data_IF_018617368394
#
_entry.id   IF_018617368394
#
_cell.length_a   1.000
_cell.length_b   1.000
_cell.length_c   1.000
_cell.angle_alpha   90.00
_cell.angle_beta   90.00
_cell.angle_gamma   90.00
#
_symmetry.space_group_name_H-M   'P 1'
#
loop_
_entity.id
_entity.type
_entity.pdbx_description
1 polymer ?
#
# COMPACT_ATOMS: atom_id res chain seq x y z
N UNK A 1 -10.42 -11.79 0.63
CA UNK A 1 -10.19 -10.35 0.56
C UNK A 1 -10.99 -10.15 -0.41
N UNK A 2 -11.75 -10.12 -1.92
CA UNK A 2 -12.79 -9.69 -2.49
C UNK A 2 -14.59 -9.10 -1.82
N UNK A 3 -14.71 -9.98 -0.96
CA UNK A 3 -15.69 -9.66 -0.53
C UNK A 3 -15.76 -8.56 0.29
N UNK A 4 -14.72 -8.26 1.19
CA UNK A 4 -14.54 -7.05 2.32
C UNK A 4 -13.77 -5.82 1.20
N UNK A 5 -13.46 -6.00 0.12
CA UNK A 5 -13.23 -5.02 -0.67
C UNK A 5 -14.33 -4.45 -1.48
N UNK A 6 -15.36 -4.93 -1.75
CA UNK A 6 -16.71 -4.97 -2.56
C UNK A 6 -17.50 -4.47 -1.60
N UNK A 7 -17.73 -5.03 -0.06
CA UNK A 7 -18.39 -4.39 0.96
C UNK A 7 -18.05 -2.61 1.34
N UNK A 8 -16.78 -2.88 1.49
CA UNK A 8 -16.31 -1.37 1.63
C UNK A 8 -15.95 -0.53 0.53
N UNK A 9 -16.23 -0.65 -0.03
CA UNK A 9 -16.27 0.29 -1.29
C UNK A 9 -17.98 0.41 -1.30
N UNK A 10 -18.93 -0.24 -1.18
CA UNK A 10 -20.23 0.23 -0.60
C UNK A 10 -20.67 1.00 -0.05
N UNK A 11 -19.59 0.94 1.24
CA UNK A 11 -19.69 1.58 2.66
C UNK A 11 -19.01 2.68 2.79
N UNK A 12 -18.67 3.64 1.77
CA UNK A 12 -17.73 4.38 1.20
C UNK A 12 -16.84 4.78 1.92
N UNK A 13 -15.88 3.85 2.17
CA UNK A 13 -14.63 3.41 3.01
C UNK A 13 -13.60 4.03 2.09
N UNK A 14 -12.64 4.30 2.44
CA UNK A 14 -11.50 4.73 1.48
C UNK A 14 -10.37 3.52 1.86
N UNK A 15 -10.12 2.90 0.51
CA UNK A 15 -9.44 1.52 -0.02
C UNK A 15 -8.06 2.05 -0.03
N UNK A 16 -6.99 1.04 0.43
CA UNK A 16 -5.47 1.11 -0.64
C UNK A 16 -5.64 -0.36 -0.86
N UNK A 17 -5.49 -0.97 -1.76
CA UNK A 17 -5.01 -2.47 -2.70
C UNK A 17 -3.30 -2.47 -3.28
N UNK A 18 -2.87 -3.22 -2.64
CA UNK A 18 -1.15 -3.79 -2.60
C UNK A 18 -1.34 -4.89 -2.77
N UNK A 19 -0.59 -5.60 -3.99
CA UNK A 19 -0.28 -6.96 -3.82
C UNK A 19 0.48 -7.09 -5.14
N UNK A 20 1.38 -8.30 -5.03
CA UNK A 20 2.52 -8.31 -5.97
C UNK A 20 2.13 -9.09 -7.36
N UNK A 21 1.01 -9.44 -7.44
CA UNK A 21 0.63 -10.53 -8.63
C UNK A 21 -0.38 -9.59 -9.62
N UNK A 22 -0.92 -8.96 -8.98
CA UNK A 22 -2.10 -8.39 -9.99
C UNK A 22 -3.25 -9.21 -9.83
N UNK A 23 -3.47 -9.77 -9.87
CA UNK A 23 -4.66 -10.87 -9.98
C UNK A 23 -5.85 -10.21 -9.25
N UNK A 24 -5.57 -9.84 -7.94
CA UNK A 24 -6.41 -9.50 -7.30
C UNK A 24 -7.03 -7.80 -7.48
N UNK A 25 -6.01 -7.58 -7.61
CA UNK A 25 -6.10 -5.89 -8.07
C UNK A 25 -6.89 -5.70 -9.72
N UNK A 26 -6.90 -6.71 -10.83
CA UNK A 26 -7.51 -6.75 -11.94
C UNK A 26 -8.91 -7.56 -11.25
N UNK A 27 -9.04 -8.54 -10.61
CA UNK A 27 -10.46 -8.70 -10.12
C UNK A 27 -11.22 -7.35 -9.03
N UNK A 28 -10.28 -6.71 -8.56
CA UNK A 28 -10.96 -5.69 -7.82
C UNK A 28 -11.70 -4.45 -8.87
N UNK A 29 -11.29 -4.18 -9.47
CA UNK A 29 -10.87 -3.22 -11.29
C UNK A 29 -12.22 -3.33 -11.71
N UNK A 30 -12.63 -4.64 -11.95
CA UNK A 30 -13.52 -5.37 -12.55
C UNK A 30 -15.25 -5.34 -11.82
N UNK A 31 -14.48 -4.30 -10.65
CA UNK A 31 -16.32 -4.63 -9.62
C UNK A 31 -17.52 -3.77 -10.15
N UNK A 32 -18.86 -4.39 -10.39
CA UNK A 32 -19.79 -3.36 -11.27
C UNK A 32 -19.90 -2.26 -10.65
N UNK A 33 -19.30 -2.22 -9.14
CA UNK A 33 -19.29 -0.53 -8.41
C UNK A 33 -18.66 0.17 -8.93
N UNK A 34 -17.34 -0.13 -10.03
CA UNK A 34 -16.80 0.54 -10.75
C UNK A 34 -17.08 1.33 -11.99
N UNK A 35 -18.61 0.85 -13.01
CA UNK A 35 -19.00 0.99 -13.83
C UNK A 35 -19.27 2.54 -13.75
N UNK A 36 -19.37 3.00 -15.40
CA UNK A 36 -19.45 4.57 -15.20
C UNK A 36 -20.74 4.97 -14.91
N UNK A 37 -21.87 4.18 -14.98
CA UNK A 37 -22.88 3.73 -15.11
C UNK A 37 -23.74 3.67 -13.31
N UNK A 38 -22.56 2.99 -13.24
CA UNK A 38 -23.35 3.13 -11.39
C UNK A 38 -23.10 3.80 -10.66
N UNK A 39 -24.62 4.04 -9.89
CA UNK A 39 -25.38 5.02 -8.96
C UNK A 39 -24.55 5.50 -7.92
N UNK A 40 -23.39 4.24 -7.48
CA UNK A 40 -22.56 4.73 -6.58
C UNK A 40 -21.58 5.68 -7.16
N UNK A 41 -21.37 5.85 -8.09
CA UNK A 41 -20.07 6.89 -8.74
C UNK A 41 -18.49 6.38 -8.28
N UNK A 42 -18.56 5.65 -7.68
CA UNK A 42 -17.17 4.42 -7.39
C UNK A 42 -16.27 5.04 -7.89
N UNK A 43 -16.01 4.86 -9.26
CA UNK A 43 -15.46 4.99 -10.51
C UNK A 43 -14.31 6.15 -9.80
N UNK A 44 -15.35 7.01 -9.64
CA UNK A 44 -14.56 8.73 -9.51
C UNK A 44 -13.74 8.91 -8.23
N UNK A 45 -13.80 7.81 -7.12
CA UNK A 45 -12.65 7.49 -6.12
C UNK A 45 -11.31 6.52 -6.54
N UNK A 46 -11.41 5.90 -7.44
CA UNK A 46 -9.92 6.00 -7.64
C UNK A 46 -9.12 6.13 -8.41
N UNK A 47 -8.06 5.64 -8.30
CA UNK A 47 -6.76 6.43 -7.93
C UNK A 47 -5.73 4.95 -8.49
N UNK A 48 -5.30 5.17 -9.70
CA UNK A 48 -4.86 4.03 -10.15
C UNK A 48 -3.33 4.24 -10.01
N UNK A 49 -2.39 3.90 -9.46
CA UNK A 49 -0.72 3.79 -9.36
C UNK A 49 -0.50 2.78 -10.34
N UNK A 50 -0.72 3.37 -11.86
CA UNK A 50 0.03 1.44 -12.89
C UNK A 50 1.08 1.81 -13.26
N UNK A 51 2.24 1.45 -13.11
CA UNK A 51 3.29 1.18 -13.26
C UNK A 51 3.63 0.04 -14.22
N UNK A 52 2.58 -0.63 -14.88
CA UNK A 52 2.75 -1.67 -15.34
C UNK A 52 2.63 -1.49 -16.93
N UNK A 53 2.02 -0.27 -17.36
CA UNK A 53 1.14 0.04 -18.69
C UNK A 53 2.27 0.82 -19.51
N UNK A 54 1.89 0.99 -20.73
CA UNK A 54 3.52 1.39 -21.39
C UNK A 54 3.30 3.20 -21.30
N UNK A 55 2.49 3.49 -20.50
CA UNK A 55 2.65 5.28 -19.94
C UNK A 55 1.83 4.69 -18.59
N UNK A 56 3.21 4.95 -17.35
CA UNK A 56 3.00 4.49 -16.35
C UNK A 56 2.49 5.64 -15.58
N UNK A 57 1.90 5.80 -14.52
CA UNK A 57 1.33 6.91 -13.78
C UNK A 57 2.81 7.53 -13.09
N UNK A 58 3.05 8.64 -13.63
CA UNK A 58 4.01 9.83 -12.96
C UNK A 58 3.95 9.89 -11.50
N UNK A 59 5.38 8.88 -10.65
CA UNK A 59 5.06 8.78 -9.34
C UNK A 59 6.78 9.15 -8.98
N UNK A 60 6.86 10.57 -9.25
CA UNK A 60 8.26 10.83 -8.47
C UNK A 60 8.27 11.55 -7.09
N UNK A 61 8.88 10.33 -6.30
CA UNK A 61 8.67 10.42 -4.55
C UNK A 61 9.23 11.58 -3.95
N UNK A 62 9.52 12.59 -4.94
CA UNK A 62 10.82 13.32 -3.92
C UNK A 62 9.53 14.32 -4.78
N UNK A 63 8.47 14.74 -5.39
CA UNK A 63 7.69 15.87 -6.11
C UNK A 63 6.38 15.93 -4.91
N UNK A 64 6.39 15.82 -3.70
CA UNK A 64 5.59 16.35 -2.31
C UNK A 64 5.19 17.44 -2.35
N UNK A 65 4.18 17.82 -1.67
CA UNK A 65 3.44 19.12 -0.97
C UNK A 65 4.75 19.22 0.30
N UNK A 66 5.33 20.39 0.34
CA UNK A 66 6.41 20.49 1.03
C UNK A 66 5.53 22.28 2.26
N UNK A 67 5.48 22.31 3.22
CA UNK A 67 5.51 23.57 4.25
C UNK A 67 6.04 24.07 3.17
N UNK A 68 5.42 25.63 3.12
CA UNK A 68 6.37 26.71 2.96
C UNK A 68 7.00 27.40 4.39
N UNK A 69 6.50 27.26 4.95
CA UNK A 69 7.34 27.57 6.81
C UNK A 69 8.40 26.81 6.99
N UNK A 70 9.66 27.46 7.30
CA UNK A 70 10.86 26.80 7.16
C UNK A 70 11.09 25.85 7.97
N UNK A 71 10.72 25.81 9.59
CA UNK A 71 10.67 24.58 10.30
C UNK A 71 9.62 23.44 10.27
N UNK A 72 8.65 23.90 9.98
CA UNK A 72 7.70 22.64 9.22
C UNK A 72 8.36 22.09 7.99
N UNK A 73 8.85 22.80 7.17
CA UNK A 73 9.39 22.23 5.49
C UNK A 73 10.21 20.96 6.34
N UNK A 74 11.23 21.18 7.35
CA UNK A 74 12.21 20.63 7.51
C UNK A 74 12.12 19.06 8.55
N UNK A 75 10.88 19.39 9.71
CA UNK A 75 10.20 18.33 9.85
C UNK A 75 9.58 17.60 8.75
N UNK A 76 9.30 18.09 7.80
CA UNK A 76 8.68 17.17 6.67
C UNK A 76 9.24 16.50 5.88
N UNK A 77 10.29 17.05 5.67
CA UNK A 77 11.83 16.17 5.00
C UNK A 77 12.31 15.21 5.70
N UNK A 78 12.37 15.10 7.54
CA UNK A 78 12.82 13.93 7.75
C UNK A 78 11.97 13.25 8.42
N UNK A 79 10.72 13.97 7.86
CA UNK A 79 9.69 12.68 8.26
C UNK A 79 9.38 11.74 6.77
N UNK A 80 9.80 12.35 5.78
CA UNK A 80 9.64 11.48 4.29
C UNK A 80 10.75 10.56 4.26
N UNK A 81 12.11 11.26 4.72
CA UNK A 81 13.54 10.51 4.54
C UNK A 81 13.40 9.71 5.65
N UNK A 82 12.63 9.82 6.45
CA UNK A 82 12.33 8.43 6.83
C UNK A 82 11.31 7.51 7.21
N UNK A 83 10.94 7.65 6.31
CA UNK A 83 9.69 7.08 5.72
C UNK A 83 9.93 5.99 4.33
N UNK A 84 11.01 6.71 3.74
CA UNK A 84 11.43 6.23 2.39
C UNK A 84 11.87 4.91 2.82
N UNK A 85 13.17 5.25 3.97
CA UNK A 85 14.24 4.51 4.45
C UNK A 85 13.85 3.03 4.31
N UNK A 86 13.01 2.56 5.30
CA UNK A 86 12.51 1.33 4.95
C UNK A 86 12.22 0.66 3.60
N UNK A 87 11.41 1.40 3.15
CA UNK A 87 10.51 0.78 1.67
C UNK A 87 12.18 0.42 1.11
N UNK A 88 13.37 1.55 0.87
CA UNK A 88 14.52 1.07 0.12
C UNK A 88 14.95 -0.37 0.44
N UNK A 89 15.35 -0.11 2.16
CA UNK A 89 16.42 -1.12 3.02
C UNK A 89 15.03 -2.89 2.33
N UNK A 90 13.92 -2.99 2.40
CA UNK A 90 13.66 -3.84 2.19
C UNK A 90 13.15 -4.14 0.06
N UNK A 91 13.60 -3.45 -0.14
CA UNK A 91 13.48 -3.65 -1.95
C UNK A 91 15.05 -3.83 -2.27
N UNK A 92 16.05 -3.62 -1.78
CA UNK A 92 17.19 -3.97 -2.03
C UNK A 92 18.14 -5.01 -0.90
N UNK A 93 18.59 -6.03 -1.85
CA UNK A 93 19.34 -7.38 -1.93
C UNK A 93 20.58 -7.38 -2.21
N UNK A 94 21.57 -8.47 -1.55
CA UNK A 94 21.35 -8.66 0.09
C UNK A 94 21.29 -7.22 0.81
N UNK A 95 20.79 -7.72 1.96
CA UNK A 95 20.52 -6.57 3.41
C UNK A 95 21.22 -5.30 3.13
N UNK A 96 21.22 -4.01 3.07
CA UNK A 96 21.61 -2.97 3.23
C UNK A 96 22.49 -2.88 4.65
N UNK A 97 23.76 -2.64 4.75
CA UNK A 97 24.40 -2.52 5.74
C UNK A 97 24.06 -0.95 6.65
N UNK A 98 24.08 -0.98 8.54
CA UNK A 98 23.82 0.04 8.47
C UNK A 98 24.47 1.57 8.27
N UNK A 99 26.01 1.46 7.46
CA UNK A 99 26.83 2.57 6.76
C UNK A 99 25.70 3.05 5.48
N UNK A 100 25.36 2.07 4.98
CA UNK A 100 24.48 2.07 3.67
C UNK A 100 23.45 2.73 3.88
N UNK A 101 22.63 2.56 5.11
CA UNK A 101 21.12 3.32 5.49
C UNK A 101 21.30 4.42 5.94
N UNK A 102 22.36 4.79 6.74
CA UNK A 102 22.96 6.10 7.20
C UNK A 102 23.32 7.41 6.01
N UNK A 103 23.59 6.42 4.77
CA UNK A 103 24.58 7.31 3.96
C UNK A 103 23.38 7.05 2.99
N UNK A 104 22.52 6.73 2.74
CA UNK A 104 21.04 6.62 2.17
C UNK A 104 19.95 7.52 2.95
N UNK A 105 20.19 7.74 3.97
CA UNK A 105 18.77 8.62 4.39
C UNK A 105 19.49 10.36 4.34
N UNK A 106 20.68 10.56 4.57
CA UNK A 106 21.45 11.41 4.31
C UNK A 106 21.15 11.81 3.07
N UNK A 107 21.15 11.10 1.58
CA UNK A 107 21.19 11.34 0.68
C UNK A 107 19.77 11.58 0.05
N UNK A 108 18.53 11.59 0.76
CA UNK A 108 17.52 11.33 0.46
C UNK A 108 16.48 12.79 1.20
N UNK A 109 17.51 12.98 1.95
CA UNK A 109 17.10 14.27 3.28
C UNK A 109 17.60 15.88 2.49
N UNK A 110 18.91 15.64 1.65
CA UNK A 110 19.87 16.33 0.81
C UNK A 110 19.06 16.44 -0.31
N UNK A 111 18.48 15.44 -1.00
CA UNK A 111 17.72 15.66 -2.47
C UNK A 111 16.18 16.06 -2.14
N UNK A 112 15.74 16.47 -1.12
CA UNK A 112 14.65 17.06 -1.09
C UNK A 112 14.81 18.29 -0.99
N UNK A 113 16.26 19.00 -0.82
CA UNK A 113 16.68 20.29 -1.21
C UNK A 113 16.48 21.09 -2.49
N UNK A 114 16.92 19.89 -3.12
CA UNK A 114 17.41 20.38 -4.65
C UNK A 114 15.32 20.87 -4.95
N UNK A 115 15.87 22.23 -6.17
CA UNK A 115 14.44 22.67 -6.90
C UNK A 115 13.40 21.89 -7.19
N UNK A 116 14.37 20.50 -8.07
CA UNK A 116 13.42 19.76 -9.07
C UNK A 116 14.29 18.58 -8.54
N UNK A 117 13.62 17.67 -7.39
CA UNK A 117 14.52 16.86 -7.32
C UNK A 117 13.83 15.40 -7.81
N UNK A 118 14.50 14.78 -8.37
CA UNK A 118 13.94 13.15 -8.36
C UNK A 118 15.34 11.98 -8.12
N UNK A 119 14.46 10.57 -7.98
CA UNK A 119 15.08 9.68 -7.88
C UNK A 119 16.51 9.41 -8.50
N UNK A 120 17.13 9.90 -9.76
CA UNK A 120 18.01 10.22 -10.11
C UNK A 120 18.96 10.91 -9.64
N UNK A 121 18.87 11.92 -8.97
CA UNK A 121 19.59 12.48 -8.11
C UNK A 121 20.35 11.89 -6.93
N UNK A 122 19.57 10.80 -6.28
CA UNK A 122 20.31 9.60 -5.23
C UNK A 122 21.56 9.06 -5.72
N UNK A 123 21.25 8.87 -7.42
CA UNK A 123 22.11 8.10 -8.07
C UNK A 123 23.31 9.18 -8.26
N UNK A 124 23.15 10.17 -8.90
CA UNK A 124 23.70 11.44 -9.19
C UNK A 124 24.69 11.64 -8.13
N UNK A 125 24.34 12.13 -6.78
CA UNK A 125 25.09 12.41 -5.80
C UNK A 125 26.08 11.43 -5.42
N UNK A 126 25.78 9.71 -5.65
CA UNK A 126 26.91 8.73 -5.24
C UNK A 126 27.78 8.51 -6.73
N UNK A 127 27.53 9.15 -7.49
CA UNK A 127 28.25 9.28 -8.75
C UNK A 127 29.29 10.59 -9.21
N UNK A 128 29.05 11.53 -8.37
CA UNK A 128 29.87 13.05 -7.74
C UNK A 128 31.07 12.69 -7.32
N UNK A 129 32.37 12.26 -8.17
CA UNK A 129 33.51 12.37 -8.06
C UNK A 129 34.31 13.54 -7.59
N UNK A 130 34.02 14.71 -8.61
CA UNK A 130 34.08 16.12 -9.22
C UNK A 130 33.52 17.35 -8.34
N UNK A 131 33.49 16.89 -7.16
CA UNK A 131 32.75 17.68 -5.95
C UNK A 131 32.74 19.21 -6.12
N UNK A 132 33.91 20.06 -6.82
CA UNK A 132 33.95 21.31 -7.22
C UNK A 132 33.00 22.21 -8.27
N UNK A 133 31.98 22.86 -8.07
CA UNK A 133 31.11 23.34 -9.06
C UNK A 133 30.31 22.66 -9.41
N UNK A 134 29.73 21.09 -9.13
CA UNK A 134 28.78 20.42 -9.33
C UNK A 134 27.21 21.11 -8.40
N UNK A 135 25.68 20.96 -9.32
CA UNK A 135 24.86 21.20 -9.02
C UNK A 135 24.73 20.72 -7.39
N UNK A 136 25.13 19.58 -7.11
CA UNK A 136 25.10 18.85 -5.51
C UNK A 136 25.99 19.45 -4.98
N UNK A 137 27.25 20.04 -4.81
CA UNK A 137 28.01 20.65 -4.11
C UNK A 137 27.25 22.12 -3.80
N UNK A 138 26.77 23.37 -4.26
CA UNK A 138 25.46 23.96 -4.13
C UNK A 138 25.15 23.58 -3.41
N UNK A 139 24.16 22.29 -3.97
CA UNK A 139 23.08 22.18 -2.42
C UNK A 139 23.99 21.73 -1.21
N UNK A 140 24.86 21.32 -1.06
CA UNK A 140 25.61 20.59 0.16
C UNK A 140 26.09 22.09 0.98
N UNK A 141 26.54 22.78 -0.05
CA UNK A 141 26.93 24.01 1.15
C UNK A 141 25.41 25.05 1.40
N UNK A 142 24.25 24.75 1.00
CA UNK A 142 23.20 25.55 1.31
C UNK A 142 22.55 24.22 2.32
N UNK A 143 22.39 23.59 2.38
CA UNK A 143 22.27 22.80 3.66
C UNK A 143 22.10 23.79 4.71
N UNK A 144 20.73 23.44 5.82
CA UNK A 144 21.16 24.23 6.84
C UNK A 144 21.18 23.75 8.18
N UNK A 145 21.02 22.23 7.91
CA UNK A 145 21.18 21.26 8.98
C UNK A 145 23.26 21.23 9.04
N UNK A 146 23.97 21.99 10.44
CA UNK A 146 25.16 22.12 10.13
C UNK A 146 25.87 20.08 10.35
N UNK A 147 24.91 19.40 10.91
CA UNK A 147 25.67 18.43 10.66
C UNK A 147 25.57 17.43 9.55
N UNK A 148 24.23 17.29 9.14
CA UNK A 148 24.40 16.94 7.50
C UNK A 148 25.49 17.53 6.12
N UNK A 149 25.38 19.08 6.69
CA UNK A 149 26.05 19.48 5.84
C UNK A 149 27.70 18.90 5.85
N UNK A 150 28.13 18.89 7.32
CA UNK A 150 29.79 18.83 8.11
C UNK A 150 29.76 17.05 7.39
N UNK A 151 28.63 16.40 7.20
CA UNK A 151 29.00 15.07 6.91
C UNK A 151 29.45 15.07 5.02
N UNK A 152 28.51 16.11 4.67
CA UNK A 152 28.90 16.09 3.05
C UNK A 152 30.21 16.70 2.21
N UNK A 153 30.22 17.91 3.49
CA UNK A 153 31.47 18.46 3.25
C UNK A 153 32.93 17.88 3.62
N UNK A 154 32.83 16.53 4.61
CA UNK A 154 34.28 15.92 5.33
C UNK A 154 33.71 14.70 5.50
N UNK A 155 33.06 14.43 5.25
CA UNK A 155 32.97 12.84 5.26
C UNK A 155 32.71 11.94 4.35
N UNK A 156 31.56 12.29 3.16
CA UNK A 156 31.05 11.58 2.16
C UNK A 156 31.98 11.28 1.26
N UNK A 157 33.04 12.34 1.20
CA UNK A 157 34.07 12.35 -0.14
C UNK A 157 35.46 11.43 -0.07
N UNK A 158 35.32 11.37 1.59
CA UNK A 158 36.72 10.56 1.57
C UNK A 158 36.65 8.81 0.78
N UNK A 159 37.49 8.63 0.45
CA UNK A 159 37.99 7.45 -0.07
C UNK A 159 37.81 6.24 0.56
N UNK A 160 37.48 6.38 1.85
CA UNK A 160 37.00 4.69 2.53
C UNK A 160 35.08 4.95 2.66
N UNK A 161 34.64 5.77 2.15
CA UNK A 161 33.38 5.78 1.73
C UNK A 161 33.17 5.05 0.30
N UNK A 162 34.34 5.19 -0.48
CA UNK A 162 33.88 4.11 -1.44
C UNK A 162 33.35 2.95 -2.14
N UNK A 163 33.52 1.99 -0.52
CA UNK A 163 33.39 0.52 0.18
C UNK A 163 31.77 0.63 0.39
N UNK A 164 31.26 1.63 0.48
CA UNK A 164 29.45 1.63 0.82
C UNK A 164 29.00 2.31 -0.37
N UNK A 165 29.25 3.72 -0.83
CA UNK A 165 29.14 4.19 -2.20
C UNK A 165 28.81 3.06 -3.26
N UNK A 166 29.80 2.71 -4.10
CA UNK A 166 29.62 1.57 -5.07
C UNK A 166 28.66 0.91 -5.09
N UNK A 167 28.40 -0.11 -4.06
CA UNK A 167 27.24 -1.08 -3.65
C UNK A 167 25.88 -0.42 -3.79
N UNK A 168 25.70 0.40 -3.07
CA UNK A 168 24.56 1.32 -2.78
C UNK A 168 24.51 1.79 -4.12
N UNK A 169 25.18 2.55 -4.69
CA UNK A 169 24.82 2.76 -6.23
C UNK A 169 24.67 2.44 -7.02
N UNK A 170 24.89 0.43 -6.95
CA UNK A 170 24.64 -0.26 -8.19
C UNK A 170 23.34 -1.01 -7.80
N UNK A 171 22.69 -1.07 -6.66
CA UNK A 171 21.72 -1.56 -5.92
C UNK A 171 20.40 -0.44 -6.75
N UNK A 172 20.74 0.59 -6.43
CA UNK A 172 19.82 1.70 -6.47
C UNK A 172 19.25 1.48 -8.59
N UNK A 173 20.41 1.65 -9.06
CA UNK A 173 20.45 1.46 -10.57
C UNK A 173 19.40 0.24 -10.72
N UNK A 174 19.77 -1.05 -10.41
CA UNK A 174 18.82 -1.66 -10.03
C UNK A 174 17.63 -1.83 -10.33
N UNK A 175 17.15 -0.94 -9.42
CA UNK A 175 16.03 -0.87 -9.63
C UNK A 175 15.37 0.16 -10.42
N UNK A 176 16.31 0.77 -11.45
CA UNK A 176 15.74 1.91 -12.25
C UNK A 176 15.88 0.86 -13.47
N UNK A 177 15.84 -0.55 -13.65
CA UNK A 177 16.43 -1.24 -14.84
C UNK A 177 15.18 -1.20 -15.80
N UNK A 178 13.70 -1.08 -14.95
CA UNK A 178 12.66 -1.43 -16.01
C UNK A 178 12.57 -0.24 -16.18
N UNK A 179 12.08 -0.01 -17.74
CA UNK A 179 11.63 1.47 -18.64
C UNK A 179 10.47 2.26 -17.89
N UNK A 180 9.57 1.16 -17.62
CA UNK A 180 8.15 1.79 -16.58
C UNK A 180 8.66 2.29 -15.61
N UNK A 181 10.14 2.03 -14.74
CA UNK A 181 9.92 2.34 -13.17
C UNK A 181 10.80 3.64 -13.63
N UNK A 182 11.56 3.76 -15.04
CA UNK A 182 12.34 4.90 -14.94
C UNK A 182 11.41 6.11 -15.71
N UNK A 183 10.40 5.99 -16.63
CA UNK A 183 8.86 6.92 -16.43
C UNK A 183 8.50 7.40 -15.56
N UNK A 184 8.28 6.46 -14.70
CA UNK A 184 7.43 7.17 -13.80
C UNK A 184 8.24 7.70 -12.55
N UNK A 185 9.69 7.29 -12.14
CA UNK A 185 10.16 7.66 -10.87
C UNK A 185 11.08 8.97 -11.40
N UNK A 186 11.20 8.83 -12.72
CA UNK A 186 12.17 10.17 -13.22
C UNK A 186 11.41 11.32 -13.76
N UNK A 187 9.78 10.85 -13.81
CA UNK A 187 9.03 11.74 -14.40
C UNK A 187 8.78 13.35 -13.23
N UNK A 188 8.47 14.35 -14.04
CA UNK A 188 8.54 15.89 -13.41
C UNK A 188 7.85 16.49 -12.72
N UNK A 189 6.51 15.10 -12.11
CA UNK A 189 5.27 15.52 -11.29
C UNK A 189 4.97 13.82 -10.08
N UNK A 190 4.75 14.50 -9.23
CA UNK A 190 3.94 13.29 -9.22
C UNK A 190 1.92 13.06 -8.67
N UNK A 191 1.55 12.09 -9.37
CA UNK A 191 0.77 11.89 -9.66
C UNK A 191 -1.12 11.20 -8.47
N UNK A 192 0.20 10.96 -7.39
CA UNK A 192 -0.54 10.58 -6.66
C UNK A 192 -0.26 11.36 -5.54
N UNK A 193 -1.58 11.94 -4.94
CA UNK A 193 -1.34 12.80 -4.07
C UNK A 193 -2.21 11.48 -2.64
N UNK A 194 -1.20 11.38 -1.44
CA UNK A 194 -1.67 10.23 -0.53
C UNK A 194 -2.24 11.29 1.02
N UNK A 195 -1.90 12.46 0.76
CA UNK A 195 -3.22 13.42 1.93
C UNK A 195 -4.49 13.12 1.05
N UNK A 196 -4.69 13.52 0.13
CA UNK A 196 -6.15 13.71 -0.95
C UNK A 196 -6.56 12.79 -0.63
N UNK A 197 -5.99 11.69 -0.84
CA UNK A 197 -6.68 10.19 -1.06
C UNK A 197 -6.85 9.99 0.56
N UNK A 198 -6.19 9.57 1.85
CA UNK A 198 -7.00 9.39 2.83
C UNK A 198 -8.08 10.61 2.95
N UNK A 199 -7.21 11.61 3.04
CA UNK A 199 -8.62 12.95 3.62
C UNK A 199 -10.01 12.53 2.62
N UNK A 200 -9.98 12.29 1.19
CA UNK A 200 -11.52 12.20 0.73
C UNK A 200 -12.01 10.94 0.23
N UNK A 201 -11.65 9.84 1.35
CA UNK A 201 -11.80 8.68 1.65
C UNK A 201 -11.69 7.94 -0.15
N UNK A 202 -10.56 8.49 -0.81
CA UNK A 202 -10.36 7.63 -2.61
C UNK A 202 -9.89 6.08 -2.65
N UNK A 203 -9.90 4.95 -3.10
CA UNK A 203 -9.70 4.05 -3.55
C UNK A 203 -8.62 3.96 -4.37
N UNK A 204 -7.37 3.82 -4.05
CA UNK A 204 -5.65 3.71 -4.39
C UNK A 204 -5.78 2.24 -4.93
N UNK A 205 -5.49 1.58 -5.81
CA UNK A 205 -4.96 0.48 -6.66
C UNK A 205 -3.76 0.34 -7.00
N UNK A 206 -2.24 -0.13 -6.51
CA UNK A 206 -1.17 0.07 -7.08
C UNK A 206 -1.38 -1.67 -7.78
N UNK A 207 -0.84 -1.04 -9.29
CA UNK A 207 -0.76 -1.80 -9.90
C UNK A 207 1.38 -2.19 -10.23
N UNK A 208 2.03 -2.97 -9.99
CA UNK A 208 3.27 -3.03 -9.73
C UNK A 208 3.87 -5.08 -9.57
N UNK A 209 3.21 -5.43 -10.74
CA UNK A 209 3.52 -6.99 -10.54
C UNK A 209 4.69 -7.12 -10.65
N UNK A 210 5.09 -8.17 -10.02
CA UNK A 210 6.56 -8.74 -10.22
C UNK A 210 7.08 -9.72 -10.85
N UNK A 211 6.36 -10.14 -11.65
CA UNK A 211 6.45 -11.04 -13.53
C UNK A 211 6.78 -9.46 -14.14
N UNK A 212 6.16 -8.53 -14.21
CA UNK A 212 6.40 -7.32 -14.94
C UNK A 212 6.94 -6.28 -14.67
N UNK A 213 7.81 -6.30 -13.73
CA UNK A 213 8.27 -5.19 -13.25
C UNK A 213 9.89 -5.49 -12.10
N UNK A 214 10.14 -6.94 -11.65
CA UNK A 214 11.02 -7.51 -11.09
C UNK A 214 10.80 -7.21 -9.69
N UNK A 215 11.04 -8.82 -9.02
CA UNK A 215 10.25 -8.47 -7.81
C UNK A 215 10.99 -7.58 -6.56
N UNK A 216 12.36 -6.85 -7.05
CA UNK A 216 12.79 -5.93 -6.19
C UNK A 216 12.07 -4.30 -6.20
N UNK A 217 11.58 -4.31 -7.10
CA UNK A 217 10.81 -2.78 -7.79
C UNK A 217 9.22 -3.31 -7.54
N UNK A 218 8.84 -4.07 -7.42
CA UNK A 218 7.46 -4.21 -7.11
C UNK A 218 7.73 -4.30 -5.36
N UNK A 219 8.00 -4.85 -4.63
CA UNK A 219 8.33 -4.98 -3.76
C UNK A 219 8.61 -3.44 -2.91
N UNK A 220 9.69 -2.66 -3.93
CA UNK A 220 9.99 -0.97 -3.21
C UNK A 220 8.67 -0.51 -3.78
N UNK A 221 7.96 -0.35 -4.83
CA UNK A 221 6.73 0.54 -5.12
C UNK A 221 5.89 -0.10 -4.03
N UNK A 222 5.57 -1.10 -3.21
CA UNK A 222 4.41 -1.37 -2.45
C UNK A 222 4.60 -0.84 -1.34
N UNK A 223 6.30 -0.90 -0.61
CA UNK A 223 6.38 -0.09 0.29
C UNK A 223 6.74 1.07 0.56
N UNK A 224 6.75 1.73 -0.52
CA UNK A 224 6.64 3.18 -0.78
C UNK A 224 5.08 4.03 -0.71
N UNK A 225 4.50 3.05 -1.42
CA UNK A 225 3.35 3.60 -1.12
C UNK A 225 2.43 3.30 0.44
N UNK A 226 2.72 2.26 0.65
CA UNK A 226 2.42 1.98 2.22
C UNK A 226 2.91 3.14 3.04
N UNK A 227 4.24 3.77 3.02
CA UNK A 227 4.46 4.37 3.89
C UNK A 227 4.37 6.23 3.39
N UNK A 228 4.06 6.22 2.46
CA UNK A 228 3.25 7.13 2.42
C UNK A 228 1.82 7.38 2.56
N UNK A 229 1.17 6.33 2.59
CA UNK A 229 0.02 6.31 3.31
C UNK A 229 0.23 6.25 5.02
N UNK A 230 1.28 6.05 5.41
CA UNK A 230 1.19 6.12 6.80
C UNK A 230 1.48 7.22 7.49
N UNK A 231 2.21 7.78 6.65
CA UNK A 231 2.86 9.21 6.98
C UNK A 231 1.63 9.80 6.32
N UNK A 232 0.52 10.09 5.68
CA UNK A 232 -0.59 10.98 5.59
C UNK A 232 -1.39 10.69 6.41
N UNK A 233 -1.52 9.09 6.66
CA UNK A 233 -2.38 8.92 8.50
C UNK A 233 -2.38 9.55 9.11
N UNK A 234 -1.56 10.10 9.62
CA UNK A 234 -0.49 10.40 10.46
C UNK A 234 -1.29 12.23 10.99
N UNK A 235 -1.05 12.79 9.81
CA UNK A 235 -1.25 14.19 9.55
C UNK A 235 -2.59 14.14 9.42
N UNK A 236 -3.42 13.43 9.15
CA UNK A 236 -4.93 13.63 9.33
C UNK A 236 -5.45 14.15 11.02
N UNK A 237 -4.67 14.22 11.70
CA UNK A 237 -5.12 14.03 12.93
C UNK A 237 -5.63 15.70 13.36
N UNK A 238 -4.38 16.61 12.81
CA UNK A 238 -4.04 17.72 12.75
C UNK A 238 -5.07 18.71 11.91
N UNK A 239 -6.20 17.88 11.55
CA UNK A 239 -6.98 18.67 10.42
C UNK A 239 -8.73 18.32 11.43
N UNK A 240 -8.63 18.01 12.76
CA UNK A 240 -9.90 18.41 13.43
C UNK A 240 -11.25 17.70 13.08
N UNK A 241 -11.64 17.05 11.88
CA UNK A 241 -12.43 16.61 10.37
C UNK A 241 -12.80 15.28 11.50
N UNK A 242 -14.34 14.66 11.46
CA UNK A 242 -14.26 13.35 11.04
C UNK A 242 -13.70 12.71 9.95
N UNK A 243 -12.77 11.27 10.77
CA UNK A 243 -11.82 10.39 9.91
C UNK A 243 -12.74 9.75 9.21
N UNK A 244 -12.95 10.06 7.85
CA UNK A 244 -13.05 8.42 7.16
C UNK A 244 -12.46 7.49 7.10
N UNK A 245 -13.19 6.22 7.62
CA UNK A 245 -12.45 5.06 7.77
C UNK A 245 -11.42 4.42 6.64
N UNK A 246 -10.16 4.27 6.53
CA UNK A 246 -9.53 3.82 5.56
C UNK A 246 -9.06 2.03 5.65
N UNK A 247 -8.98 1.55 4.93
CA UNK A 247 -8.53 0.19 4.67
C UNK A 247 -6.92 0.04 4.03
N UNK A 248 -6.29 -0.66 4.39
CA UNK A 248 -4.84 -0.81 3.90
C UNK A 248 -5.34 -2.27 3.44
N UNK A 249 -5.51 -3.07 2.26
CA UNK A 249 -5.63 -4.36 2.10
C UNK A 249 -3.74 -4.76 1.36
N UNK A 250 -3.37 -5.71 2.12
CA UNK A 250 -1.82 -6.17 1.50
C UNK A 250 -2.34 -7.53 1.68
N UNK A 251 -2.44 -8.26 -0.25
CA UNK A 251 -2.29 -9.78 -0.18
C UNK A 251 -0.74 -9.88 -0.13
N UNK A 252 -0.46 -11.08 -0.10
CA UNK A 252 0.98 -11.41 0.27
C UNK A 252 2.14 -10.76 1.37
N UNK A 253 1.06 -10.19 2.21
CA UNK A 253 1.36 -8.88 3.59
C UNK A 253 3.25 -9.63 3.70
N UNK A 254 3.60 -10.53 3.94
CA UNK A 254 5.30 -11.06 3.98
C UNK A 254 6.27 -10.07 3.20
N UNK A 255 5.83 -9.40 1.90
CA UNK A 255 6.51 -8.69 1.26
C UNK A 255 6.50 -7.33 1.57
N UNK A 256 5.86 -7.06 2.42
CA UNK A 256 5.44 -5.63 2.88
C UNK A 256 5.20 -5.22 4.33
N UNK A 257 5.94 -6.37 5.37
CA UNK A 257 5.79 -5.98 6.38
C UNK A 257 7.27 -5.64 6.65
N UNK A 258 7.01 -4.60 7.21
CA UNK A 258 8.39 -3.65 8.50
C UNK A 258 7.99 -2.80 9.40
N UNK A 259 8.98 -2.82 10.44
CA UNK A 259 8.51 -1.97 11.20
C UNK A 259 7.36 -0.66 11.13
N UNK A 260 6.91 -0.03 10.53
CA UNK A 260 5.99 0.65 10.07
C UNK A 260 4.93 -0.10 9.60
N UNK A 261 4.45 -1.41 9.04
CA UNK A 261 3.88 -1.82 9.72
C UNK A 261 3.48 -2.21 10.74
N UNK A 262 4.35 -2.68 11.51
CA UNK A 262 4.11 -3.30 13.13
C UNK A 262 3.87 -2.19 14.14
N UNK A 263 4.20 -1.33 13.62
CA UNK A 263 3.85 0.14 14.68
C UNK A 263 2.50 0.67 14.38
N UNK A 264 1.72 0.66 12.86
CA UNK A 264 1.08 0.55 12.08
C UNK A 264 -0.25 -0.31 12.42
N UNK A 265 -0.09 -1.74 13.12
CA UNK A 265 -1.40 -2.83 13.55
C UNK A 265 -1.48 -2.27 15.17
N UNK A 266 -0.37 -1.54 15.77
CA UNK A 266 -0.39 -1.00 17.61
C UNK A 266 -1.72 0.09 17.13
N UNK A 267 -1.21 1.30 15.88
CA UNK A 267 -1.33 2.80 16.78
C UNK A 267 -2.38 3.30 15.36
N UNK A 268 -1.95 2.85 14.23
CA UNK A 268 -2.63 3.45 13.09
C UNK A 268 -4.41 3.66 12.43
N UNK A 269 -4.87 2.98 13.89
CA UNK A 269 -6.25 2.80 13.94
C UNK A 269 -6.68 4.66 14.81
N UNK A 270 -5.65 5.52 15.39
CA UNK A 270 -6.23 6.06 16.13
C UNK A 270 -6.29 7.22 14.57
N UNK A 271 -5.72 7.05 13.85
CA UNK A 271 -6.06 7.73 12.87
C UNK A 271 -6.57 7.31 11.64
N UNK A 272 -7.76 6.42 12.38
CA UNK A 272 -8.75 5.94 10.84
C UNK A 272 -7.87 4.99 10.06
N UNK A 273 -6.71 4.54 9.81
CA UNK A 273 -6.06 3.70 9.10
C UNK A 273 -5.92 2.08 9.74
N UNK A 274 -6.73 1.15 9.13
CA UNK A 274 -6.97 -0.07 9.31
C UNK A 274 -6.50 -0.83 8.28
N UNK A 275 -5.99 -2.12 8.82
CA UNK A 275 -4.75 -2.92 8.06
C UNK A 275 -6.28 -4.36 7.76
N UNK A 276 -6.10 -4.91 6.31
CA UNK A 276 -6.52 -6.15 6.17
C UNK A 276 -5.26 -7.08 5.61
N UNK A 277 -4.76 -7.76 6.14
CA UNK A 277 -3.77 -8.68 5.54
C UNK A 277 -3.97 -9.70 5.80
N UNK A 278 -3.67 -10.20 4.34
CA UNK A 278 -3.18 -12.04 3.87
C UNK A 278 -1.95 -12.26 3.87
N UNK A 279 -1.73 -13.80 4.17
CA UNK A 279 -0.59 -14.49 3.42
C UNK A 279 -1.02 -15.93 3.69
N UNK A 280 -0.28 -16.33 3.06
CA UNK A 280 0.02 -18.21 2.75
C UNK A 280 0.29 -19.43 4.02
N UNK A 281 1.83 -18.82 4.13
CA UNK A 281 2.41 -19.41 4.95
C UNK A 281 2.41 -18.55 6.72
N UNK A 282 2.67 -19.04 8.00
CA UNK A 282 3.46 -17.83 8.65
C UNK A 282 4.70 -17.69 8.90
N UNK A 283 5.42 -18.66 8.65
CA UNK A 283 6.96 -18.87 8.50
C UNK A 283 7.38 -18.18 6.99
N UNK A 284 6.43 -17.92 6.29
CA UNK A 284 7.36 -17.20 4.70
C UNK A 284 7.93 -16.01 4.92
N UNK A 285 9.44 -15.99 4.97
CA UNK A 285 10.08 -14.77 5.29
C UNK A 285 9.46 -13.80 5.97
N UNK A 286 9.12 -14.28 7.08
CA UNK A 286 9.11 -13.72 7.93
C UNK A 286 9.82 -14.03 9.69
N UNK A 287 10.06 -12.94 10.27
CA UNK A 287 10.53 -12.75 11.13
C UNK A 287 9.96 -12.85 12.42
N UNK A 288 10.25 -13.48 13.44
CA UNK A 288 9.32 -14.06 14.58
C UNK A 288 8.56 -12.53 15.29
N UNK A 289 9.14 -11.73 15.12
CA UNK A 289 8.68 -10.31 15.45
C UNK A 289 7.25 -9.93 14.52
N UNK A 290 7.66 -9.72 13.72
CA UNK A 290 6.88 -10.31 12.30
C UNK A 290 4.98 -10.86 12.42
N UNK A 291 5.98 -12.56 12.45
CA UNK A 291 4.93 -13.34 13.16
C UNK A 291 3.73 -12.92 14.04
N UNK A 292 4.42 -12.50 14.81
CA UNK A 292 3.89 -11.97 16.43
C UNK A 292 2.86 -10.89 16.24
N UNK A 293 3.37 -10.17 15.75
CA UNK A 293 2.56 -8.54 15.38
C UNK A 293 1.59 -9.38 14.17
N UNK A 294 1.15 -10.15 13.59
CA UNK A 294 0.21 -10.86 12.98
C UNK A 294 -0.87 -11.53 13.87
N UNK A 295 -0.32 -12.03 14.62
CA UNK A 295 -0.79 -13.25 15.56
C UNK A 295 -1.79 -12.13 16.70
N UNK A 296 -1.72 -11.03 16.87
CA UNK A 296 -1.57 -9.85 17.87
C UNK A 296 -3.28 -8.70 16.89
N UNK A 297 -3.34 -9.23 16.06
CA UNK A 297 -4.53 -8.48 15.24
C UNK A 297 -5.81 -9.11 16.08
N UNK A 298 -6.78 -8.31 15.75
CA UNK A 298 -8.34 -8.35 16.50
C UNK A 298 -8.84 -9.22 16.30
N UNK A 299 -8.50 -9.23 14.58
CA UNK A 299 -9.71 -10.07 13.74
C UNK A 299 -8.50 -11.48 12.96
N UNK A 300 -9.02 -12.85 13.28
CA UNK A 300 -8.34 -13.59 12.93
C UNK A 300 -9.01 -14.57 11.76
N UNK A 301 -8.94 -14.66 10.71
CA UNK A 301 -9.51 -15.83 9.84
C UNK A 301 -8.42 -16.53 9.17
N UNK A 302 -9.13 -17.91 9.56
CA UNK A 302 -7.95 -19.12 9.43
C UNK A 302 -8.97 -19.72 8.60
N UNK A 303 -7.84 -20.30 6.89
CA UNK A 303 -8.60 -21.27 6.21
C UNK A 303 -7.81 -22.87 6.48
N UNK A 304 -7.36 -23.32 5.48
CA UNK A 304 -6.77 -24.41 5.12
C UNK A 304 -5.33 -24.22 5.30
N UNK A 305 -4.65 -25.18 6.34
CA UNK A 305 -3.10 -24.67 6.05
C UNK A 305 -2.72 -25.93 6.72
N UNK A 306 -1.04 -25.59 6.18
CA UNK A 306 -0.27 -27.28 6.98
C UNK A 306 -0.37 -26.87 8.21
N UNK A 307 0.54 -27.83 8.66
CA UNK A 307 0.35 -28.92 9.86
C UNK A 307 0.94 -27.91 11.49
N UNK A 308 1.95 -26.97 10.88
CA UNK A 308 2.68 -26.27 11.51
C UNK A 308 1.50 -24.83 11.62
N UNK A 309 1.33 -24.73 10.71
CA UNK A 309 0.65 -23.47 11.07
C UNK A 309 -0.82 -23.62 11.77
N UNK A 310 -1.34 -25.00 11.66
CA UNK A 310 -2.38 -25.44 12.13
C UNK A 310 -2.31 -25.33 13.84
N UNK A 311 -1.54 -25.70 13.90
CA UNK A 311 -1.13 -25.84 15.44
C UNK A 311 -0.64 -24.45 15.63
N UNK A 312 -0.17 -23.59 15.48
CA UNK A 312 0.16 -22.37 15.54
C UNK A 312 -1.35 -21.41 15.61
N UNK A 313 -2.50 -21.79 14.68
CA UNK A 313 -3.17 -20.87 14.85
C UNK A 313 -4.67 -21.66 15.56
N UNK A 314 -4.81 -22.78 15.85
CA UNK A 314 -5.40 -23.43 16.99
C UNK A 314 -4.97 -22.84 18.68
N UNK A 315 -4.04 -22.73 19.28
CA UNK A 315 -3.57 -22.05 20.12
C UNK A 315 -3.67 -20.62 19.98
N UNK A 316 -3.80 -20.11 18.86
CA UNK A 316 -3.79 -18.55 19.07
C UNK A 316 -5.42 -18.15 19.36
N UNK A 317 -6.21 -18.84 18.20
CA UNK A 317 -7.97 -18.74 18.26
C UNK A 317 -8.41 -19.63 19.24
N UNK A 318 -7.90 -20.75 19.87
CA UNK A 318 -8.70 -21.37 21.01
C UNK A 318 -9.49 -22.41 20.50
N UNK A 319 -8.80 -22.76 19.45
CA UNK A 319 -10.06 -24.07 18.52
C UNK A 319 -9.25 -25.25 19.39
N UNK A 320 -9.87 -25.59 20.05
CA UNK A 320 -9.86 -27.25 20.98
C UNK A 320 -9.49 -28.30 19.80
N UNK A 321 -8.58 -29.05 19.64
CA UNK A 321 -8.17 -30.48 18.53
C UNK A 321 -8.36 -29.85 17.00
N UNK A 322 -7.90 -28.48 17.16
CA UNK A 322 -7.59 -27.47 15.85
C UNK A 322 -6.62 -27.65 15.02
N UNK A 323 -5.94 -28.24 15.97
CA UNK A 323 -4.78 -28.67 14.34
C UNK A 323 -4.98 -29.88 13.59
N UNK A 324 -6.13 -30.75 13.67
CA UNK A 324 -6.39 -31.54 12.65
C UNK A 324 -7.79 -31.04 11.67
N UNK A 325 -8.81 -30.16 12.70
CA UNK A 325 -10.06 -29.48 11.98
C UNK A 325 -9.32 -28.40 11.32
N UNK A 326 -8.03 -27.39 11.12
CA UNK A 326 -7.86 -26.77 10.05
C UNK A 326 -6.87 -27.39 8.87
N UNK A 327 -6.39 -28.37 8.83
CA UNK A 327 -5.97 -29.24 7.75
C UNK A 327 -7.62 -29.89 6.82
N UNK A 328 -8.52 -29.80 7.09
CA UNK A 328 -9.25 -30.42 6.66
C UNK A 328 -10.51 -29.28 6.02
N UNK A 329 -10.26 -28.33 6.25
CA UNK A 329 -11.15 -27.10 5.70
C UNK A 329 -11.33 -27.46 4.18
N UNK A 330 -12.15 -27.52 3.47
CA UNK A 330 -12.67 -27.44 2.17
C UNK A 330 -12.69 -25.63 1.74
N UNK A 331 -12.73 -25.86 0.57
CA UNK A 331 -12.16 -23.91 -0.41
C UNK A 331 -13.44 -23.48 0.47
N UNK A 332 -13.85 -22.65 0.73
CA UNK A 332 -14.90 -21.46 1.62
C UNK A 332 -14.98 -21.76 2.95
N UNK A 333 -14.27 -22.84 3.15
CA UNK A 333 -14.82 -22.70 4.69
C UNK A 333 -13.45 -22.13 5.81
N UNK A 334 -13.75 -21.74 6.84
CA UNK A 334 -12.61 -21.00 7.72
C UNK A 334 -13.30 -20.68 9.20
N UNK A 335 -12.17 -20.73 10.33
CA UNK A 335 -12.64 -20.47 11.15
C UNK A 335 -12.16 -18.93 11.28
N UNK A 336 -13.33 -17.80 12.12
CA UNK A 336 -13.25 -16.56 12.26
C UNK A 336 -12.78 -16.61 13.82
N UNK A 337 -11.96 -15.93 14.39
CA UNK A 337 -11.80 -15.83 15.64
C UNK A 337 -11.85 -13.75 15.79
N UNK A 338 -12.36 -13.29 17.04
CA UNK A 338 -12.67 -12.29 17.57
C UNK A 338 -12.20 -11.77 18.57
N UNK A 339 -11.08 -10.83 19.22
CA UNK A 339 -10.69 -10.82 20.23
C UNK A 339 -11.52 -10.84 21.33
N UNK A 340 -11.61 -11.46 22.51
CA UNK A 340 -12.83 -11.26 23.09
C UNK A 340 -14.33 -12.31 22.96
N UNK A 341 -13.75 -12.86 22.16
CA UNK A 341 -15.23 -13.92 21.50
C UNK A 341 -15.02 -14.86 21.38
N UNK A 342 -15.69 -16.09 21.00
CA UNK A 342 -15.45 -17.21 21.03
C UNK A 342 -15.89 -17.42 19.18
N UNK A 343 -14.49 -18.22 19.18
CA UNK A 343 -14.23 -18.57 17.68
C UNK A 343 -15.19 -19.23 17.39
N UNK A 344 -15.54 -18.79 15.59
CA UNK A 344 -16.81 -19.60 14.99
C UNK A 344 -16.00 -20.36 13.77
N UNK A 345 -16.92 -21.40 13.47
CA UNK A 345 -16.83 -21.95 11.99
C UNK A 345 -17.49 -20.75 10.62
N UNK A 346 -17.06 -20.52 9.56
CA UNK A 346 -18.14 -20.00 8.98
C UNK A 346 -17.61 -20.51 7.31
N UNK A 347 -18.87 -20.74 7.13
CA UNK A 347 -18.59 -21.26 5.79
C UNK A 347 -19.14 -20.37 4.53
N UNK A 348 -18.35 -19.53 3.75
CA UNK A 348 -18.49 -18.78 2.70
C UNK A 348 -19.04 -19.07 1.02
N UNK A 349 -19.68 -18.83 0.94
CA UNK A 349 -20.45 -19.20 -0.34
C UNK A 349 -19.28 -19.00 -1.85
N UNK A 350 -19.66 -19.58 -3.05
CA UNK A 350 -18.69 -20.02 -4.09
C UNK A 350 -19.12 -18.21 -4.23
N UNK A 351 -19.34 -17.29 -4.51
CA UNK A 351 -20.28 -16.47 -5.31
C UNK A 351 -18.94 -15.66 -6.06
N UNK A 352 -17.83 -15.26 -5.82
CA UNK A 352 -16.71 -14.20 -6.58
C UNK A 352 -16.52 -15.20 -7.97
N UNK A 353 -16.75 -15.87 -8.74
CA UNK A 353 -16.11 -16.05 -10.20
C UNK A 353 -16.41 -14.95 -11.34
N UNK A 354 -15.16 -15.01 -11.94
CA UNK A 354 -15.43 -14.24 -13.07
C UNK A 354 -16.54 -14.75 -13.52
N UNK A 355 -17.24 -14.21 -14.54
CA UNK A 355 -18.22 -14.30 -15.52
C UNK A 355 -17.49 -15.40 -16.62
N UNK A 356 -17.40 -16.96 -16.71
CA UNK A 356 -17.14 -17.40 -17.83
C UNK A 356 -18.18 -17.18 -18.80
N UNK A 357 -17.81 -16.76 -19.84
CA UNK A 357 -18.35 -16.67 -21.59
C UNK A 357 -19.77 -17.83 -21.59
N UNK A 358 -19.90 -18.59 -21.12
CA UNK A 358 -21.29 -19.73 -20.62
C UNK A 358 -22.14 -19.75 -19.74
N UNK A 359 -22.25 -18.42 -18.39
CA UNK A 359 -22.95 -18.55 -17.47
C UNK A 359 -24.28 -17.82 -17.65
N UNK A 360 -24.85 -17.88 -18.69
CA UNK A 360 -25.85 -17.24 -18.68
C UNK A 360 -26.84 -16.97 -17.22
N UNK A 361 -27.29 -15.30 -17.48
CA UNK A 361 -27.77 -14.59 -15.78
C UNK A 361 -27.71 -15.12 -14.37
N UNK A 362 -26.52 -14.60 -13.92
CA UNK A 362 -26.88 -15.05 -12.33
C UNK A 362 -27.55 -13.50 -12.14
N UNK A 363 -28.10 -13.52 -11.59
CA UNK A 363 -29.11 -12.33 -10.77
C UNK A 363 -28.28 -11.15 -10.45
N UNK A 364 -27.03 -11.58 -9.65
CA UNK A 364 -26.10 -10.86 -9.13
C UNK A 364 -24.40 -10.91 -9.92
N UNK A 365 -24.39 -10.01 -10.74
CA UNK A 365 -23.33 -9.85 -11.38
C UNK A 365 -22.34 -8.67 -10.34
N UNK A 366 -21.26 -9.33 -9.60
CA UNK A 366 -20.63 -8.42 -9.15
C UNK A 366 -19.17 -8.00 -9.83
N UNK A 367 -19.42 -8.22 -11.23
CA UNK A 367 -18.23 -8.39 -12.22
C UNK A 367 -19.13 -7.42 -13.44
N UNK A 368 -17.93 -5.98 -13.85
CA UNK A 368 -18.81 -5.65 -15.11
C UNK A 368 -18.38 -6.38 -16.45
N UNK A 369 -19.40 -5.99 -17.72
CA UNK A 369 -18.48 -6.90 -18.31
C UNK A 369 -17.10 -5.79 -19.09
N UNK A 370 -16.41 -6.57 -19.91
CA UNK A 370 -15.14 -6.12 -20.77
C UNK A 370 -14.82 -4.71 -21.21
N UNK A 371 -16.52 -4.56 -22.11
CA UNK A 371 -16.76 -3.24 -23.15
C UNK A 371 -16.25 -2.24 -21.88
N UNK A 372 -17.09 -2.29 -20.45
CA UNK A 372 -17.38 -1.60 -19.62
C UNK A 372 -16.15 -1.37 -18.39
N UNK A 373 -15.03 -2.17 -18.55
CA UNK A 373 -13.92 -2.28 -18.43
C UNK A 373 -13.31 -1.44 -18.70
N UNK A 374 -12.83 -1.79 -19.98
CA UNK A 374 -12.04 -0.82 -21.16
C UNK A 374 -12.44 0.66 -21.08
N UNK A 375 -13.69 1.00 -20.56
CA UNK A 375 -13.87 2.46 -20.69
C UNK A 375 -13.58 3.12 -19.72
N UNK A 376 -13.86 2.36 -18.25
CA UNK A 376 -13.06 2.77 -17.01
C UNK A 376 -11.52 2.81 -17.40
N UNK A 377 -10.81 1.90 -17.80
CA UNK A 377 -9.66 1.54 -18.03
C UNK A 377 -8.87 3.10 -18.62
N UNK A 378 -9.87 3.52 -19.75
CA UNK A 378 -9.58 4.32 -20.69
C UNK A 378 -9.71 6.13 -19.70
N UNK A 379 -10.69 6.15 -18.80
CA UNK A 379 -11.14 6.95 -18.51
C UNK A 379 -9.84 7.54 -17.33
N UNK A 380 -9.53 6.20 -16.29
CA UNK A 380 -8.74 6.36 -15.32
C UNK A 380 -7.21 6.68 -16.05
N UNK A 381 -6.84 6.26 -17.03
CA UNK A 381 -5.35 6.69 -17.82
C UNK A 381 -5.66 8.40 -18.67
N UNK A 382 -6.84 9.04 -18.86
CA UNK A 382 -6.85 10.42 -19.01
C UNK A 382 -6.68 11.41 -17.93
N UNK A 383 -7.06 10.66 -16.64
CA UNK A 383 -7.60 11.67 -15.25
C UNK A 383 -6.31 11.56 -14.78
N UNK A 384 -4.62 11.56 -15.09
CA UNK A 384 -3.36 11.80 -14.81
C UNK A 384 -3.93 13.08 -15.31
N UNK A 385 -3.94 14.24 -14.14
CA UNK A 385 -4.27 15.31 -14.53
C UNK A 385 -2.62 16.47 -15.07
N UNK A 386 -2.50 17.22 -15.68
CA UNK A 386 -1.14 18.22 -15.54
C UNK A 386 -1.41 18.99 -14.30
N UNK A 387 -0.12 19.17 -13.86
CA UNK A 387 0.06 20.04 -12.48
C UNK A 387 -0.97 21.05 -12.16
N UNK A 388 -1.73 21.54 -13.26
CA UNK A 388 -2.20 23.23 -13.08
C UNK A 388 -3.73 23.72 -12.71
N UNK A 389 -4.50 22.41 -12.79
CA UNK A 389 -5.87 21.97 -12.50
C UNK A 389 -6.58 21.85 -11.13
N UNK A 390 -5.43 21.53 -10.04
CA UNK A 390 -5.53 21.57 -8.82
C UNK A 390 -6.36 22.49 -7.93
N UNK A 391 -6.78 23.49 -8.17
CA UNK A 391 -7.51 24.80 -7.42
C UNK A 391 -8.93 24.74 -7.53
N UNK A 392 -9.56 23.94 -8.57
CA UNK A 392 -10.76 23.95 -8.79
C UNK A 392 -11.68 23.21 -8.56
N UNK A 393 -11.59 22.00 -8.00
CA UNK A 393 -12.40 20.93 -7.71
C UNK A 393 -12.86 21.05 -6.41
N UNK A 394 -12.68 21.81 -5.60
CA UNK A 394 -12.73 21.46 -4.05
C UNK A 394 -14.06 22.48 -4.33
N UNK A 395 -14.69 22.76 -4.91
CA UNK A 395 -16.52 23.61 -4.28
C UNK A 395 -17.52 22.74 -4.68
N UNK A 396 -17.52 21.12 -4.95
CA UNK A 396 -18.36 20.45 -5.48
C UNK A 396 -18.78 19.00 -4.49
N UNK A 397 -18.40 18.82 -3.21
CA UNK A 397 -18.80 17.45 -2.42
C UNK A 397 -19.78 18.10 -1.59
N UNK A 398 -21.27 17.03 -2.04
CA UNK A 398 -22.31 17.43 -1.26
C UNK A 398 -21.97 15.76 -0.56
N UNK A 399 -22.00 16.23 0.44
CA UNK A 399 -22.47 14.94 1.32
C UNK A 399 -23.83 13.91 1.26
N UNK A 400 -23.48 12.85 0.30
CA UNK A 400 -24.50 12.12 0.20
C UNK A 400 -25.08 11.33 1.65
N UNK A 401 -26.19 11.56 2.14
CA UNK A 401 -26.89 10.68 2.91
C UNK A 401 -26.88 9.19 2.81
N UNK A 402 -26.87 8.28 3.43
CA UNK A 402 -26.86 6.54 3.20
C UNK A 402 -28.26 6.37 3.69
N UNK A 403 -28.91 5.88 2.59
CA UNK A 403 -30.08 5.14 2.90
C UNK A 403 -30.07 4.02 4.20
N UNK A 404 -31.12 3.99 5.04
CA UNK A 404 -31.10 2.89 5.61
C UNK A 404 -31.26 1.79 4.73
N UNK A 405 -31.91 1.40 3.98
CA UNK A 405 -32.29 0.80 3.80
C UNK A 405 -31.33 -0.80 3.04
N UNK A 406 -30.42 -0.55 3.06
CA UNK A 406 -29.40 -1.50 3.05
C UNK A 406 -28.62 -3.35 3.43
N UNK A 407 -29.73 -3.01 4.42
CA UNK A 407 -29.63 -4.37 5.64
C UNK A 407 -30.08 -5.44 5.04
N UNK A 408 -30.51 -5.79 4.56
CA UNK A 408 -31.12 -7.27 3.61
C UNK A 408 -30.72 -8.04 2.67
N UNK A 409 -29.43 -8.05 1.92
CA UNK A 409 -28.56 -8.48 0.77
C UNK A 409 -27.81 -9.13 1.22
N UNK A 410 -27.49 -10.48 1.45
CA UNK A 410 -26.31 -10.95 1.68
C UNK A 410 -26.76 -12.75 1.63
N UNK A 411 -26.17 -13.22 0.47
CA UNK A 411 -25.92 -14.55 -0.65
C UNK A 411 -24.67 -14.32 -1.09
N UNK A 412 -23.27 -14.56 -0.84
CA UNK A 412 -21.96 -14.40 -1.44
C UNK A 412 -21.30 -15.02 -1.29
N UNK A 413 -20.72 -16.35 -2.52
CA UNK A 413 -20.21 -17.08 -2.67
C UNK A 413 -18.47 -16.86 -3.12
N UNK A 414 -17.48 -17.55 -2.55
CA UNK A 414 -16.27 -17.36 -2.76
C UNK A 414 -15.15 -18.38 -3.29
N UNK A 415 -14.68 -18.44 -4.20
CA UNK A 415 -13.29 -19.48 -4.62
C UNK A 415 -12.40 -18.46 -4.02
N UNK A 416 -11.30 -19.26 -3.50
CA UNK A 416 -9.77 -19.87 -4.02
C UNK A 416 -8.99 -20.24 -2.85
N UNK A 417 -7.70 -20.89 -3.21
CA UNK A 417 -7.29 -22.01 -2.44
C UNK A 417 -6.62 -20.98 -1.20
N UNK A 418 -6.06 -21.92 -0.09
CA UNK A 418 -5.29 -21.90 1.42
C UNK A 418 -4.34 -20.59 1.46
N UNK A 419 -5.63 -19.30 2.00
CA UNK A 419 -4.92 -18.34 2.72
C UNK A 419 -5.57 -18.04 4.33
N UNK A 420 -3.99 -17.73 5.05
CA UNK A 420 -4.35 -17.10 6.25
C UNK A 420 -4.73 -15.55 6.07
N UNK A 421 -6.17 -15.05 6.41
CA UNK A 421 -6.20 -13.50 6.01
C UNK A 421 -6.53 -13.41 7.73
N UNK A 422 -5.56 -12.15 7.98
CA UNK A 422 -5.49 -11.29 9.28
C UNK A 422 -6.15 -10.36 9.05
N UNK A 423 -7.28 -9.63 9.84
CA UNK A 423 -7.50 -8.48 9.64
C UNK A 423 -7.86 -7.82 10.97
N UNK A 424 -7.20 -6.47 10.87
CA UNK A 424 -7.32 -5.44 11.92
C UNK A 424 -8.45 -4.82 12.17
N UNK A 425 -8.99 -5.40 13.02
CA UNK A 425 -10.59 -4.97 12.95
C UNK A 425 -11.73 -4.82 12.01
N UNK A 426 -12.37 -5.36 12.02
CA UNK A 426 -13.99 -4.79 12.02
C UNK A 426 -15.09 -4.61 12.75
N UNK A 427 -15.81 -3.73 12.97
CA UNK A 427 -16.80 -3.29 14.50
C UNK A 427 -17.11 -4.66 14.32
N UNK A 428 -17.61 -4.85 15.90
CA UNK A 428 -17.70 -6.17 16.46
C UNK A 428 -19.81 -6.34 15.99
N UNK A 429 -20.11 -5.24 16.20
CA UNK A 429 -21.47 -4.80 15.79
C UNK A 429 -21.84 -5.21 14.39
N UNK A 430 -20.91 -4.98 13.41
CA UNK A 430 -21.64 -5.44 12.12
C UNK A 430 -21.32 -7.28 11.63
N UNK A 431 -21.01 -7.96 12.73
CA UNK A 431 -20.91 -9.53 12.43
C UNK A 431 -21.78 -10.09 12.82
N UNK A 432 -22.93 -9.59 14.22
CA UNK A 432 -24.05 -10.17 14.73
C UNK A 432 -25.66 -10.60 13.71
N UNK A 433 -25.39 -9.38 12.85
CA UNK A 433 -26.49 -9.12 11.73
C UNK A 433 -26.62 -10.28 10.73
N UNK A 434 -25.13 -11.23 10.54
CA UNK A 434 -25.01 -12.15 9.20
C UNK A 434 -24.82 -13.85 10.00
N UNK A 435 -25.30 -14.17 11.25
CA UNK A 435 -25.41 -15.46 11.81
C UNK A 435 -26.29 -15.62 12.36
N UNK A 436 -27.28 -15.90 11.52
CA UNK A 436 -28.76 -16.86 12.30
C UNK A 436 -28.67 -17.89 11.19
#
# INVERSE_FOLDING_TARGET
MEMFLYRDVRMGSGIALIEPHGELADRFLHFDLFRLDHRSQAHERLVLLDLESETPTPFNIFRVGLPSDPVARHIRIDELAASYLPAFSMAIRPEMTEGMEAMLKSIITAVFHLPDPSFNDLIGILDDEDHLETRYWRLFESLENPILRGYFEKDFFRSKMEVTKAPLKDRLRGLLRSRQIQQAFLASENAVDFDAILREGKILVVRARKNVLGEEASRMIGNLAHQMLYAAAFRRLSLGKALIPFFCYMDECQNYINETVINGLSEARKFGLHYVLANQYLNQNMTLTQQKALLNCNVKICGNVNYADAVKMAKEMGVKDGKGRFRWLKAGEFFVHIKGKLVRFVRWPRTFALPSSRVGRCRHAVYMLEKDFRALMARLRKRTPPASQKAEVIKKIKYLEVPQEAENCYNIEVTHKNKISVIQRLDASRFNSTVS
#
